data_IF_485090391570
#
_entry.id   IF_485090391570
#
_cell.length_a   1.000
_cell.length_b   1.000
_cell.length_c   1.000
_cell.angle_alpha   90.00
_cell.angle_beta   90.00
_cell.angle_gamma   90.00
#
_symmetry.space_group_name_H-M   'P 1'
#
loop_
_entity.id
_entity.type
_entity.pdbx_description
1 polymer ?
#
# COMPACT_ATOMS: atom_id res chain seq x y z
N UNK A 1 -11.88 6.77 7.29
CA UNK A 1 -10.61 7.11 7.35
C UNK A 1 -9.56 5.69 6.67
N UNK A 2 -8.74 6.54 6.15
CA UNK A 2 -7.67 5.20 5.19
C UNK A 2 -6.48 5.62 5.60
N UNK A 3 -5.97 4.48 5.58
CA UNK A 3 -4.10 4.66 5.35
C UNK A 3 -4.09 4.12 3.83
N UNK A 4 -3.51 4.95 2.88
CA UNK A 4 -3.36 5.16 1.90
C UNK A 4 -1.36 4.76 1.82
N UNK A 5 -1.23 3.82 1.03
CA UNK A 5 0.26 3.32 0.83
C UNK A 5 0.48 3.28 -0.45
N UNK A 6 1.92 4.04 -0.97
CA UNK A 6 2.12 4.01 -2.30
C UNK A 6 3.55 3.32 -2.15
N UNK A 7 3.53 1.80 -2.56
CA UNK A 7 4.83 1.15 -3.19
C UNK A 7 5.86 1.66 -4.34
N UNK A 8 6.79 0.89 -4.94
CA UNK A 8 7.74 0.87 -5.79
C UNK A 8 7.25 0.66 -6.85
N UNK A 9 6.07 0.22 -7.07
CA UNK A 9 5.75 -0.09 -8.90
C UNK A 9 5.40 0.81 -9.25
N UNK A 10 5.32 0.98 -10.42
CA UNK A 10 4.39 2.40 -11.12
C UNK A 10 3.18 2.01 -11.66
N UNK A 11 2.68 3.29 -11.03
CA UNK A 11 1.08 3.22 -10.96
C UNK A 11 0.53 4.20 -12.07
N UNK A 12 -0.12 3.83 -13.03
CA UNK A 12 -0.72 4.71 -14.29
C UNK A 12 -1.88 5.91 -13.71
N UNK A 13 -3.29 5.08 -13.12
CA UNK A 13 -3.68 5.64 -12.31
C UNK A 13 -4.29 6.04 -10.89
N UNK A 14 -4.69 7.17 -10.29
CA UNK A 14 -5.03 7.38 -8.98
C UNK A 14 -6.52 7.79 -8.94
N UNK A 15 -7.36 7.70 -9.17
CA UNK A 15 -8.97 7.84 -8.70
C UNK A 15 -9.77 8.40 -7.47
N UNK A 16 -8.88 8.08 -6.61
CA UNK A 16 -9.21 8.41 -5.27
C UNK A 16 -9.02 9.67 -4.87
N UNK A 17 -10.10 10.41 -3.50
CA UNK A 17 -10.07 11.04 -3.46
C UNK A 17 -9.51 10.93 -1.66
N UNK A 18 -8.14 12.06 -1.39
CA UNK A 18 -7.89 11.48 -0.14
C UNK A 18 -8.85 12.59 0.76
N UNK A 19 -8.94 12.38 2.23
CA UNK A 19 -9.71 13.31 2.84
C UNK A 19 -8.79 13.47 4.18
N UNK A 20 -9.04 14.95 4.78
CA UNK A 20 -8.17 15.02 6.10
C UNK A 20 -7.92 14.01 7.23
N UNK A 21 -8.35 13.15 7.27
CA UNK A 21 -8.54 12.22 8.92
C UNK A 21 -7.99 11.28 7.71
N UNK A 22 -7.63 10.66 6.47
CA UNK A 22 -6.75 10.03 5.71
C UNK A 22 -5.42 10.36 5.68
N UNK A 23 -4.51 8.98 6.10
CA UNK A 23 -3.06 9.29 5.83
C UNK A 23 -2.52 8.82 4.89
N UNK A 24 -1.12 9.45 4.39
CA UNK A 24 -0.34 8.60 3.32
C UNK A 24 1.08 8.50 3.79
N UNK A 25 1.36 7.58 3.20
CA UNK A 25 2.51 6.54 3.68
C UNK A 25 3.21 6.30 2.09
N UNK A 26 4.27 6.90 1.65
CA UNK A 26 5.19 6.47 0.34
C UNK A 26 6.27 5.15 1.18
N UNK A 27 6.57 4.07 0.44
CA UNK A 27 7.20 2.87 0.66
C UNK A 27 8.22 2.64 -0.14
N UNK A 28 9.92 3.05 -0.05
CA UNK A 28 10.71 3.23 -0.33
C UNK A 28 10.47 4.24 -1.56
N UNK A 29 10.89 3.41 -3.23
CA UNK A 29 10.20 4.39 -4.39
C UNK A 29 8.83 4.58 -4.48
N UNK A 30 7.89 4.30 -3.87
CA UNK A 30 6.31 4.70 -3.62
C UNK A 30 6.48 6.37 -3.27
N UNK A 31 7.42 6.84 -2.94
CA UNK A 31 7.47 8.58 -3.43
C UNK A 31 7.14 9.58 -4.68
N UNK A 32 7.51 8.15 -5.61
CA UNK A 32 7.51 8.91 -6.89
C UNK A 32 6.50 8.54 -7.64
N UNK A 33 5.47 7.67 -7.19
CA UNK A 33 4.38 7.48 -7.20
C UNK A 33 3.31 8.84 -6.75
N UNK A 34 3.43 8.78 -5.26
CA UNK A 34 2.90 9.76 -5.08
C UNK A 34 3.08 11.02 -5.47
N UNK A 35 3.99 11.90 -5.67
CA UNK A 35 4.75 12.74 -6.38
C UNK A 35 4.05 13.19 -7.68
N UNK A 36 4.23 11.76 -8.52
CA UNK A 36 3.19 11.73 -9.56
C UNK A 36 2.09 12.23 -10.11
N UNK A 37 1.11 11.82 -8.94
CA UNK A 37 -0.01 12.13 -8.79
C UNK A 37 -0.19 14.15 -7.67
N UNK A 38 0.57 14.23 -7.39
CA UNK A 38 1.04 15.44 -6.94
C UNK A 38 0.23 15.65 -5.08
N UNK A 39 0.65 14.25 -4.64
CA UNK A 39 0.32 14.02 -3.36
C UNK A 39 1.46 14.13 -2.59
N UNK A 40 1.39 14.40 -1.24
CA UNK A 40 2.34 14.89 -0.30
C UNK A 40 2.27 13.63 0.86
N UNK A 41 3.03 13.02 1.08
CA UNK A 41 2.99 11.88 1.99
C UNK A 41 3.28 12.34 3.38
N UNK A 42 2.29 11.34 4.14
CA UNK A 42 2.71 12.02 5.99
C UNK A 42 3.78 11.94 6.13
N UNK A 43 3.97 10.25 5.77
CA UNK A 43 5.59 9.39 5.90
C UNK A 43 6.32 8.76 4.71
N UNK A 44 7.03 8.70 4.98
CA UNK A 44 8.38 8.24 4.25
C UNK A 44 8.93 7.30 5.28
N UNK A 45 8.89 5.61 4.46
CA UNK A 45 9.77 4.51 4.93
C UNK A 45 10.01 3.41 3.85
N UNK A 46 11.69 3.55 4.38
CA UNK A 46 12.54 2.76 3.64
C UNK A 46 13.99 3.27 3.65
N UNK A 47 14.84 2.74 3.34
CA UNK A 47 16.45 2.46 2.98
C UNK A 47 16.74 3.65 2.28
N UNK A 48 15.88 4.33 1.00
CA UNK A 48 16.22 4.80 0.01
C UNK A 48 17.53 4.50 -0.95
N UNK A 49 17.54 3.09 -0.68
CA UNK A 49 19.01 2.85 -1.76
C UNK A 49 18.61 2.95 -3.23
N UNK A 50 17.60 2.30 -3.78
CA UNK A 50 16.80 2.70 -5.01
C UNK A 50 16.71 4.15 -5.46
N UNK A 51 15.92 4.99 -4.14
CA UNK A 51 16.14 6.22 -5.06
C UNK A 51 17.59 7.11 -5.55
N UNK A 52 18.71 6.72 -4.80
CA UNK A 52 20.14 7.20 -4.79
C UNK A 52 19.71 9.01 -3.94
N UNK A 53 18.75 8.73 -3.21
CA UNK A 53 18.70 10.28 -2.22
C UNK A 53 17.48 9.99 -1.33
N UNK A 54 18.14 10.64 0.01
CA UNK A 54 16.90 10.83 0.87
C UNK A 54 15.97 11.76 0.96
N UNK A 55 14.70 11.83 0.92
CA UNK A 55 13.70 12.67 0.69
C UNK A 55 13.47 13.71 1.85
N UNK A 56 13.85 14.98 1.42
CA UNK A 56 13.91 15.70 2.68
C UNK A 56 12.65 16.68 3.11
N UNK A 57 11.84 16.50 2.31
CA UNK A 57 10.54 17.52 1.89
C UNK A 57 9.37 16.87 2.88
N UNK A 58 9.53 15.37 3.24
CA UNK A 58 8.43 15.05 4.29
C UNK A 58 8.07 15.00 5.96
N UNK A 59 7.07 15.50 5.90
CA UNK A 59 7.57 15.56 8.24
C UNK A 59 7.53 15.27 8.63
N UNK A 60 8.04 13.52 8.32
CA UNK A 60 8.43 12.73 9.23
C UNK A 60 9.09 11.39 7.96
N UNK A 61 10.47 11.05 8.35
CA UNK A 61 11.13 10.09 7.51
C UNK A 61 11.54 8.80 8.90
N UNK A 62 11.21 7.69 8.34
CA UNK A 62 10.94 6.31 9.34
C UNK A 62 12.04 5.76 8.89
N UNK A 63 13.11 5.51 9.10
CA UNK A 63 14.08 4.33 8.73
C UNK A 63 13.54 2.52 9.39
N UNK A 64 13.68 1.62 9.05
CA UNK A 64 13.32 0.51 9.27
C UNK A 64 14.27 -0.02 10.10
N UNK A 65 14.06 -0.35 11.31
CA UNK A 65 14.64 -0.97 12.82
C UNK A 65 14.99 -2.38 12.36
N UNK A 66 14.17 -3.58 11.63
CA UNK A 66 13.59 -4.18 11.48
C UNK A 66 14.12 -4.79 10.47
N UNK A 67 15.37 -5.43 9.70
CA UNK A 67 15.69 -6.07 8.69
C UNK A 67 15.10 -7.41 7.66
N UNK A 68 13.98 -7.61 8.41
CA UNK A 68 13.26 -8.87 8.38
C UNK A 68 11.95 -8.31 7.44
N UNK A 69 11.36 -7.39 8.03
CA UNK A 69 10.03 -6.99 7.21
C UNK A 69 10.54 -6.23 5.36
N UNK A 70 9.31 -6.01 4.82
CA UNK A 70 9.15 -5.03 3.56
C UNK A 70 8.96 -3.85 3.90
N UNK A 71 9.40 -2.53 3.00
CA UNK A 71 8.69 -0.96 3.62
C UNK A 71 7.08 -0.80 3.42
N UNK A 72 6.71 -1.68 2.74
CA UNK A 72 5.66 -1.94 2.48
C UNK A 72 4.61 -2.64 3.59
N UNK A 73 5.24 -3.67 4.48
CA UNK A 73 4.65 -4.29 5.70
C UNK A 73 5.24 -3.22 6.69
N UNK A 74 6.07 -2.39 6.88
CA UNK A 74 6.56 -1.64 7.83
C UNK A 74 5.69 -0.31 8.05
N UNK A 75 5.20 0.12 6.55
CA UNK A 75 4.39 1.06 6.57
C UNK A 75 2.65 0.51 7.18
N UNK A 76 2.78 -0.26 6.61
CA UNK A 76 1.29 -1.17 7.50
C UNK A 76 1.42 -1.24 8.66
N UNK A 77 1.92 -1.76 9.65
CA UNK A 77 2.51 -1.96 10.81
C UNK A 77 2.78 -0.27 11.31
N UNK A 78 2.78 0.73 10.98
CA UNK A 78 2.51 2.19 11.43
C UNK A 78 1.18 2.69 11.65
N UNK A 79 0.59 2.39 10.11
CA UNK A 79 -0.82 2.70 9.89
C UNK A 79 -1.86 2.02 10.91
N UNK A 80 -1.81 0.71 11.12
CA UNK A 80 -2.18 -0.25 12.37
C UNK A 80 -1.99 0.31 13.63
N UNK A 81 -0.64 1.04 14.11
CA UNK A 81 -0.31 1.62 15.20
C UNK A 81 -0.48 2.92 15.63
N UNK A 82 -1.00 3.89 14.44
CA UNK A 82 -2.25 4.81 14.32
C UNK A 82 -3.71 4.75 14.26
N UNK A 83 -4.07 3.22 14.21
CA UNK A 83 -5.18 2.93 14.72
C UNK A 83 -6.06 3.12 13.32
N UNK A 84 -5.61 2.93 11.87
CA UNK A 84 -6.04 2.97 10.59
C UNK A 84 -6.15 1.42 11.04
N UNK A 85 -7.81 0.84 9.90
CA UNK A 85 -8.38 -0.55 9.77
C UNK A 85 -8.63 -0.89 8.42
N UNK A 86 -8.71 0.47 7.44
CA UNK A 86 -8.97 0.12 6.20
C UNK A 86 -7.44 0.77 5.16
N UNK A 87 -6.69 -0.10 4.59
CA UNK A 87 -5.92 0.54 3.67
C UNK A 87 -6.00 0.28 2.41
N UNK A 88 -5.38 0.87 1.65
CA UNK A 88 -5.28 1.43 0.49
C UNK A 88 -4.23 0.93 -0.40
N UNK A 89 -3.56 0.03 -1.03
CA UNK A 89 -1.74 0.39 -1.10
C UNK A 89 -1.51 -0.32 -2.75
N UNK A 90 -1.02 0.88 -3.39
CA UNK A 90 -1.00 1.29 -5.09
C UNK A 90 0.38 0.55 -5.59
N UNK A 91 0.88 0.26 -6.12
CA UNK A 91 2.20 0.44 -6.39
C UNK A 91 2.70 -1.12 -6.37
N UNK A 92 2.02 -1.97 -5.27
CA UNK A 92 2.42 -3.15 -4.43
C UNK A 92 2.25 -4.46 -5.40
N UNK A 93 1.97 -4.08 -6.25
CA UNK A 93 1.50 -5.64 -6.97
C UNK A 93 1.61 -5.26 -8.50
N UNK A 94 1.08 -6.48 -9.18
CA UNK A 94 1.81 -6.54 -10.69
C UNK A 94 3.25 -6.42 -11.34
N UNK A 95 3.85 -6.65 -10.47
CA UNK A 95 6.04 -5.70 -11.17
C UNK A 95 6.23 -7.90 -10.65
N UNK A 96 7.46 -7.87 -10.08
CA UNK A 96 8.31 -8.75 -9.58
C UNK A 96 7.35 -9.89 -8.76
N UNK A 97 7.02 -11.11 -9.08
CA UNK A 97 6.52 -12.18 -8.33
C UNK A 97 6.50 -12.31 -6.73
N UNK A 98 8.25 -12.30 -6.02
CA UNK A 98 8.69 -11.54 -4.89
C UNK A 98 7.72 -11.03 -4.05
N UNK A 99 8.00 -9.75 -4.38
CA UNK A 99 7.18 -8.39 -3.90
C UNK A 99 5.78 -8.89 -3.65
N UNK A 100 5.29 -9.17 -5.37
CA UNK A 100 3.94 -9.75 -5.18
C UNK A 100 2.97 -10.70 -4.05
N UNK A 101 4.08 -11.60 -4.00
CA UNK A 101 4.01 -12.73 -2.89
C UNK A 101 4.07 -12.27 -1.49
N UNK A 102 4.97 -11.20 -1.40
CA UNK A 102 4.91 -10.28 0.04
C UNK A 102 4.15 -10.07 0.35
N UNK A 103 3.63 -8.92 -0.91
CA UNK A 103 2.35 -8.14 0.12
C UNK A 103 0.87 -8.87 0.00
N UNK A 104 0.99 -9.97 -0.22
CA UNK A 104 -0.54 -11.05 -0.60
C UNK A 104 0.14 -11.60 1.15
N UNK A 105 0.99 -11.53 1.73
CA UNK A 105 1.41 -11.81 3.40
C UNK A 105 1.17 -10.77 4.04
N UNK A 106 1.26 -9.36 3.35
CA UNK A 106 0.89 -8.26 3.89
C UNK A 106 -0.70 -7.90 4.16
N UNK A 107 -1.49 -8.01 2.64
CA UNK A 107 -2.81 -8.44 2.98
C UNK A 107 -3.40 -9.11 3.84
N UNK A 108 -2.62 -10.33 4.45
CA UNK A 108 -3.11 -11.15 5.43
C UNK A 108 -2.79 -10.77 6.43
N UNK A 109 -1.88 -10.39 6.85
CA UNK A 109 -1.37 -9.30 8.39
C UNK A 109 -2.37 -8.55 8.60
N UNK A 110 -2.72 -7.60 7.67
CA UNK A 110 -3.96 -6.21 7.71
C UNK A 110 -5.67 -7.35 8.31
N UNK A 111 -5.41 -8.42 7.77
CA UNK A 111 -7.22 -8.99 7.59
C UNK A 111 -6.70 -9.75 9.35
N UNK A 112 -5.65 -10.40 9.18
CA UNK A 112 -5.16 -11.17 11.13
C UNK A 112 -5.38 -10.25 12.04
N UNK A 113 -5.18 -8.44 11.62
CA UNK A 113 -5.53 -7.66 12.64
C UNK A 113 -6.77 -6.71 12.37
N UNK A 114 -7.62 -7.23 11.80
CA UNK A 114 -8.65 -6.80 11.98
C UNK A 114 -9.20 -5.59 11.11
N UNK A 115 -8.25 -5.58 10.17
CA UNK A 115 -8.64 -4.71 9.25
C UNK A 115 -8.97 -5.10 7.83
N UNK A 116 -8.95 -4.28 7.05
CA UNK A 116 -9.02 -4.10 5.54
C UNK A 116 -7.85 -3.44 4.42
N UNK A 117 -8.02 -4.39 3.42
CA UNK A 117 -6.99 -4.12 2.68
C UNK A 117 -7.65 -4.25 1.30
N UNK A 118 -7.07 -2.93 0.39
CA UNK A 118 -6.87 -3.25 -1.46
C UNK A 118 -5.66 -2.66 -1.84
N UNK A 119 -5.53 -3.95 -2.54
CA UNK A 119 -3.87 -3.58 -3.44
C UNK A 119 -4.38 -3.70 -4.76
N UNK A 120 -3.69 -1.63 -5.40
CA UNK A 120 -4.07 -2.20 -6.68
C UNK A 120 -3.29 -1.78 -7.47
N UNK A 121 -2.95 -3.08 -8.55
CA UNK A 121 -2.23 -2.79 -9.88
C UNK A 121 -2.67 -2.07 -10.63
N UNK A 122 -1.44 -1.86 -11.97
CA UNK A 122 -2.25 -1.55 -13.19
C UNK A 122 -3.43 -1.95 -13.88
N UNK A 123 -3.54 -3.85 -13.88
CA UNK A 123 -4.16 -4.52 -14.61
C UNK A 123 -5.03 -5.58 -13.72
N UNK A 124 -4.86 -5.21 -12.20
CA UNK A 124 -5.19 -6.54 -11.06
C UNK A 124 -5.35 -5.54 -9.47
N UNK A 125 -6.11 -5.75 -8.98
CA UNK A 125 -6.90 -5.88 -7.52
C UNK A 125 -6.69 -6.49 -6.87
N UNK A 126 -6.03 -6.37 -5.66
CA UNK A 126 -5.99 -7.43 -4.82
C UNK A 126 -6.62 -7.48 -3.18
N UNK A 127 -7.81 -8.61 -2.60
CA UNK A 127 -8.13 -8.58 -0.94
C UNK A 127 -8.10 -9.28 -1.10
N UNK A 128 -7.54 -9.58 0.84
CA UNK A 128 -7.80 -10.81 1.33
C UNK A 128 -8.67 -10.66 2.33
N UNK A 129 -9.57 -11.59 2.64
CA UNK A 129 -11.00 -11.24 3.31
C UNK A 129 -10.46 -12.50 4.41
N UNK A 130 -10.98 -11.96 5.42
CA UNK A 130 -10.82 -12.81 6.94
C UNK A 130 -12.06 -12.72 7.63
N UNK A 131 -13.08 -13.72 7.61
CA UNK A 131 -13.88 -13.50 7.95
C UNK A 131 -15.62 -12.57 7.51
N UNK A 132 -15.46 -11.89 6.59
CA UNK A 132 -15.65 -10.64 6.09
C UNK A 132 -16.67 -11.47 4.46
N UNK A 133 -17.52 -10.37 4.01
CA UNK A 133 -18.07 -10.72 2.09
C UNK A 133 -16.99 -9.71 2.06
N UNK A 134 -17.20 -9.16 0.40
CA UNK A 134 -16.86 -8.21 -0.54
C UNK A 134 -17.70 -8.39 -1.58
N UNK A 135 -18.65 -7.21 -1.76
CA UNK A 135 -19.42 -7.16 -3.00
C UNK A 135 -18.68 -6.64 -4.13
N UNK A 136 -18.92 -7.13 -5.55
CA UNK A 136 -18.37 -6.70 -6.36
C UNK A 136 -19.52 -5.87 -7.19
N UNK A 137 -19.53 -5.03 -7.87
CA UNK A 137 -20.98 -4.43 -8.71
C UNK A 137 -20.51 -5.29 -10.50
N UNK A 138 -21.42 -5.76 -10.82
CA UNK A 138 -21.49 -6.35 -12.15
C UNK A 138 -20.61 -5.85 -12.94
N UNK A 139 -19.71 -6.34 -12.98
CA UNK A 139 -17.99 -6.14 -14.44
C UNK A 139 -18.71 -6.65 -15.70
N UNK A 140 -18.36 -5.84 -16.74
CA UNK A 140 -18.94 -6.64 -18.12
C UNK A 140 -17.56 -6.93 -18.48
N UNK A 141 -16.39 -6.56 -18.15
CA UNK A 141 -15.27 -7.21 -18.41
C UNK A 141 -14.25 -7.42 -17.19
N UNK A 142 -13.91 -8.75 -17.14
CA UNK A 142 -12.90 -9.03 -16.07
C UNK A 142 -12.78 -9.68 -15.61
N UNK A 143 -12.07 -10.84 -14.82
CA UNK A 143 -12.35 -12.23 -14.18
C UNK A 143 -12.15 -12.17 -13.02
N UNK A 144 -12.69 -12.98 -12.03
CA UNK A 144 -12.37 -12.64 -10.33
C UNK A 144 -11.95 -14.15 -10.19
N UNK A 145 -10.41 -14.29 -9.74
CA UNK A 145 -10.29 -15.28 -9.11
C UNK A 145 -10.04 -15.42 -7.23
N UNK A 146 -10.71 -16.43 -7.20
CA UNK A 146 -10.97 -16.22 -5.19
C UNK A 146 -9.94 -17.92 -4.97
N UNK A 147 -9.13 -18.01 -3.75
CA UNK A 147 -8.14 -18.87 -3.54
C UNK A 147 -9.33 -19.32 -1.90
N UNK A 148 -9.04 -19.94 -1.78
CA UNK A 148 -10.08 -20.72 -0.52
C UNK A 148 -8.85 -21.26 0.53
#
# INVERSE_FOLDING_TARGET
MYCYIFGAMPIDTFDFKINKDDIVIAADAGILNAEKFNITPDFIIGDFDSLGYTPTDSSTIVHPIEKDDTDTMLAVKLGLSKGYKNFRVFGGIGGRLDHTYANIQTATYIAENGGNAQFFGNKENLTVLKGSQISFPKYNKGNIFTFV
#
